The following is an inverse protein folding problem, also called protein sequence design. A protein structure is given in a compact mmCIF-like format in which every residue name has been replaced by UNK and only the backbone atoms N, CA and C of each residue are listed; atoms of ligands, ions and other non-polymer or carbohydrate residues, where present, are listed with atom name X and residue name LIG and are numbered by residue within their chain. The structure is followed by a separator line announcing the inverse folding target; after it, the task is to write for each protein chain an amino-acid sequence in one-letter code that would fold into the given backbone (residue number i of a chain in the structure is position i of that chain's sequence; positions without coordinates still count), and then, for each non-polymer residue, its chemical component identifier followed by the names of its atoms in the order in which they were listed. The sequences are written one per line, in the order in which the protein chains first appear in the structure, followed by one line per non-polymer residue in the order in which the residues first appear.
data_IF_392100356813
#
_entry.id   IF_392100356813
#
_cell.length_a   1.000
_cell.length_b   1.000
_cell.length_c   1.000
_cell.angle_alpha   90.00
_cell.angle_beta   90.00
_cell.angle_gamma   90.00
#
_symmetry.space_group_name_H-M   'P 1'
#
loop_
_entity.id
_entity.type
_entity.pdbx_description
1 polymer ?
#
# COMPACT_ATOMS: atom_id res chain seq x y z
N UNK A 1 -23.30 9.58 -17.02
CA UNK A 1 -24.15 9.31 -15.19
C UNK A 1 -23.04 9.58 -13.89
N UNK A 2 -24.15 10.10 -13.20
CA UNK A 2 -23.23 10.87 -12.04
C UNK A 2 -23.32 10.35 -10.51
N UNK A 3 -22.83 9.76 -9.73
CA UNK A 3 -22.98 9.15 -8.88
C UNK A 3 -22.58 10.21 -7.67
N UNK A 4 -23.46 10.69 -6.79
CA UNK A 4 -23.66 11.75 -5.71
C UNK A 4 -23.42 10.77 -4.16
N UNK A 5 -22.56 11.25 -3.15
CA UNK A 5 -23.25 11.06 -2.09
C UNK A 5 -22.54 11.93 -1.13
N UNK A 6 -22.93 12.46 0.49
CA UNK A 6 -22.73 13.40 1.09
C UNK A 6 -23.08 12.11 2.79
N UNK A 7 -21.72 12.54 3.48
CA UNK A 7 -21.50 12.29 4.60
C UNK A 7 -21.29 13.35 5.54
N UNK A 8 -21.44 13.09 7.15
CA UNK A 8 -21.62 13.94 8.13
C UNK A 8 -20.33 13.25 8.76
N UNK A 9 -18.61 14.38 9.17
CA UNK A 9 -17.99 14.12 9.70
C UNK A 9 -17.43 14.77 10.90
N UNK A 10 -17.42 14.22 11.97
CA UNK A 10 -17.31 14.88 13.77
C UNK A 10 -15.92 15.59 13.92
N UNK A 11 -15.26 16.96 12.58
CA UNK A 11 -14.39 17.14 12.34
C UNK A 11 -14.26 18.27 11.47
N UNK A 12 -13.20 19.45 11.79
CA UNK A 12 -13.06 20.62 11.16
C UNK A 12 -13.47 21.04 9.54
N UNK A 13 -13.60 21.71 8.68
CA UNK A 13 -13.49 21.61 7.35
C UNK A 13 -12.16 21.74 6.94
N UNK A 14 -10.97 21.97 8.17
CA UNK A 14 -9.56 22.01 7.39
C UNK A 14 -9.18 20.25 7.30
N UNK A 15 -9.88 19.72 8.98
CA UNK A 15 -9.36 17.82 9.08
C UNK A 15 -9.90 17.46 7.97
N UNK A 16 -11.41 17.52 7.69
CA UNK A 16 -12.50 17.25 6.59
C UNK A 16 -11.62 17.29 5.45
N UNK A 17 -10.83 18.06 5.06
CA UNK A 17 -10.38 18.49 3.18
C UNK A 17 -9.08 17.82 3.89
N UNK A 18 -8.42 17.80 4.51
CA UNK A 18 -7.18 17.16 5.13
C UNK A 18 -7.02 15.66 4.83
N UNK A 19 -8.16 14.52 5.00
CA UNK A 19 -8.81 13.71 5.38
C UNK A 19 -9.01 12.99 3.38
N UNK A 20 -9.56 14.38 2.62
CA UNK A 20 -9.64 13.50 1.02
C UNK A 20 -8.34 14.19 0.19
N UNK A 21 -7.67 14.76 1.07
CA UNK A 21 -6.25 15.44 0.13
C UNK A 21 -5.01 14.69 0.56
N UNK A 22 -4.48 14.53 1.82
CA UNK A 22 -3.42 14.48 2.02
C UNK A 22 -2.99 12.73 1.97
N UNK A 23 -1.83 12.57 1.37
CA UNK A 23 -1.58 11.03 1.55
C UNK A 23 -1.60 10.27 2.32
N UNK A 24 -0.95 10.48 3.28
CA UNK A 24 -0.96 10.17 4.77
C UNK A 24 -2.63 9.93 5.34
N UNK A 25 -3.41 10.92 5.26
CA UNK A 25 -4.72 10.84 6.22
C UNK A 25 -5.43 9.85 4.65
N UNK A 26 -5.44 9.96 3.63
CA UNK A 26 -5.67 9.04 2.50
C UNK A 26 -5.51 7.35 2.30
N UNK A 27 -4.46 6.94 3.22
CA UNK A 27 -4.42 5.92 3.68
C UNK A 27 -5.21 5.23 4.91
N UNK A 28 -5.66 6.27 5.39
CA UNK A 28 -6.62 6.10 6.30
C UNK A 28 -8.23 4.78 6.41
N UNK A 29 -8.57 5.48 5.18
CA UNK A 29 -9.98 5.16 4.54
C UNK A 29 -10.09 4.47 3.16
N UNK A 30 -9.45 5.11 2.41
CA UNK A 30 -9.39 4.69 0.71
C UNK A 30 -8.57 4.23 -0.29
N UNK A 31 -7.07 4.41 0.51
CA UNK A 31 -6.09 4.21 -0.33
C UNK A 31 -4.77 3.08 0.31
N UNK A 32 -4.43 2.02 -0.65
CA UNK A 32 -2.82 2.03 0.16
C UNK A 32 -1.74 2.55 -0.25
N UNK A 33 -1.72 3.22 -1.03
CA UNK A 33 -0.97 4.13 -1.57
C UNK A 33 -1.28 5.42 -2.24
N UNK A 34 -0.85 6.48 -1.67
CA UNK A 34 -0.84 7.89 -2.78
C UNK A 34 0.20 8.66 -2.38
N UNK A 35 -0.04 9.24 -3.86
CA UNK A 35 1.31 10.71 -4.28
C UNK A 35 -0.04 11.43 -4.86
N UNK A 36 0.45 12.70 -4.18
CA UNK A 36 -0.80 13.86 -4.77
C UNK A 36 0.20 15.26 -4.44
N UNK A 37 0.33 15.58 -5.97
CA UNK A 37 0.84 16.89 -6.44
C UNK A 37 -0.37 17.84 -5.82
N UNK A 38 -0.90 18.73 -4.65
CA UNK A 38 -1.72 18.84 -4.18
C UNK A 38 -1.76 20.78 -4.71
N UNK A 39 -2.07 20.62 -6.12
CA UNK A 39 -2.37 21.95 -6.79
C UNK A 39 -2.74 22.09 -7.78
N UNK A 40 -3.43 22.86 -8.46
CA UNK A 40 -4.22 22.67 -9.64
C UNK A 40 -3.06 22.15 -10.83
N UNK A 41 -3.42 21.72 -11.65
CA UNK A 41 -2.68 20.76 -12.67
C UNK A 41 -0.98 20.67 -12.00
N UNK A 42 -1.47 19.96 -10.88
CA UNK A 42 -0.59 18.78 -10.02
C UNK A 42 -1.36 17.49 -10.74
N UNK A 43 -0.14 16.70 -10.78
CA UNK A 43 -0.18 15.30 -11.19
C UNK A 43 -0.84 14.59 -9.29
N UNK A 44 -2.28 13.09 -9.54
CA UNK A 44 -2.16 12.50 -8.46
C UNK A 44 -2.05 11.02 -8.62
N UNK A 45 -1.55 9.88 -7.91
CA UNK A 45 -2.20 8.59 -8.24
C UNK A 45 -2.23 7.82 -6.97
N UNK A 46 -3.12 7.02 -7.01
CA UNK A 46 -3.56 6.25 -5.89
C UNK A 46 -3.57 5.28 -6.19
N UNK A 47 -3.25 3.61 -5.46
CA UNK A 47 -3.45 2.74 -5.16
C UNK A 47 -4.83 2.83 -4.76
N UNK A 48 -6.22 2.29 -5.27
CA UNK A 48 -7.34 2.56 -4.46
C UNK A 48 -7.39 0.71 -3.03
N UNK A 49 -6.90 -0.02 -4.01
CA UNK A 49 -6.76 -1.72 -3.85
C UNK A 49 -5.66 -1.92 -4.29
N UNK A 50 -5.14 -3.31 -3.67
CA UNK A 50 -4.31 -3.66 -5.07
C UNK A 50 -4.64 -4.62 -6.76
N UNK A 51 -3.68 -3.66 -7.19
CA UNK A 51 -3.80 -3.90 -8.54
C UNK A 51 -4.99 -2.91 -9.32
N UNK A 52 -5.91 -2.17 -8.60
CA UNK A 52 -6.90 -1.19 -9.00
C UNK A 52 -6.31 0.17 -8.44
N UNK A 53 -5.41 0.50 -9.24
CA UNK A 53 -5.18 2.22 -9.41
C UNK A 53 -5.85 3.19 -10.24
N UNK A 54 -5.75 4.07 -9.26
CA UNK A 54 -6.23 5.79 -10.37
C UNK A 54 -4.88 6.63 -10.06
N UNK A 55 -5.42 7.43 -11.55
CA UNK A 55 -4.09 8.55 -11.49
C UNK A 55 -5.35 9.40 -12.32
N UNK A 56 -4.26 11.04 -12.43
CA UNK A 56 -4.98 11.73 -13.50
C UNK A 56 -4.29 13.29 -12.56
N UNK A 57 -4.97 14.03 -12.72
CA UNK A 57 -4.46 15.75 -12.35
C UNK A 57 -5.55 16.16 -11.79
N UNK A 58 -5.27 17.31 -10.66
CA UNK A 58 -5.92 17.68 -9.83
C UNK A 58 -6.37 19.14 -10.81
N UNK A 59 -7.71 19.15 -11.19
CA UNK A 59 -8.16 20.20 -11.89
C UNK A 59 -8.46 22.08 -11.11
N UNK A 60 -9.03 21.34 -10.03
CA UNK A 60 -9.37 22.38 -9.43
C UNK A 60 -9.21 22.30 -7.91
N UNK A 61 -8.55 23.17 -7.00
CA UNK A 61 -8.16 23.28 -5.76
C UNK A 61 -8.44 24.73 -4.67
N UNK A 62 -9.71 24.15 -3.96
CA UNK A 62 -9.65 25.38 -3.19
C UNK A 62 -9.51 24.40 -1.46
N UNK A 63 -8.41 25.20 -1.25
CA UNK A 63 -8.31 24.71 0.29
C UNK A 63 -9.30 24.95 0.91
N UNK A 64 -9.12 23.46 1.93
CA UNK A 64 -10.57 23.61 3.34
C UNK A 64 -11.62 23.07 2.85
N UNK A 65 -12.09 23.25 1.01
CA UNK A 65 -13.35 23.74 0.34
C UNK A 65 -13.13 22.63 -0.80
N UNK A 66 -13.06 22.47 -1.61
CA UNK A 66 -12.98 21.79 -2.84
C UNK A 66 -12.26 21.33 -3.41
N UNK A 67 -12.13 20.35 -3.91
CA UNK A 67 -11.08 19.69 -5.00
C UNK A 67 -12.14 19.04 -6.24
N UNK A 68 -11.12 19.38 -7.27
CA UNK A 68 -11.50 17.83 -8.18
C UNK A 68 -10.43 17.63 -9.02
N UNK A 69 -10.82 16.16 -9.27
CA UNK A 69 -9.94 15.46 -9.75
C UNK A 69 -10.31 14.52 -11.70
N UNK A 70 -9.37 14.52 -12.32
CA UNK A 70 -9.88 13.79 -13.27
C UNK A 70 -9.55 12.30 -12.47
N UNK A 71 -10.43 11.32 -13.53
CA UNK A 71 -10.17 9.89 -13.16
C UNK A 71 -10.32 9.23 -13.78
N UNK A 72 -8.98 8.55 -14.17
CA UNK A 72 -8.63 7.49 -14.87
C UNK A 72 -8.35 6.22 -14.48
N UNK A 73 -8.35 4.89 -14.54
CA UNK A 73 -8.20 3.71 -13.79
C UNK A 73 -6.76 3.95 -14.60
N UNK A 74 -5.70 3.11 -14.47
CA UNK A 74 -4.39 2.92 -14.43
C UNK A 74 -4.59 1.34 -15.01
N UNK A 75 -4.94 1.07 -16.46
CA UNK A 75 -4.98 -0.12 -17.31
C UNK A 75 -3.39 -0.73 -17.47
N UNK A 76 -2.46 -0.36 -16.97
CA UNK A 76 -1.39 -0.73 -17.47
C UNK A 76 -1.29 -2.62 -16.81
N UNK A 77 -1.80 -2.84 -17.59
CA UNK A 77 -1.27 -4.11 -17.15
C UNK A 77 -0.11 -4.83 -17.73
N UNK A 78 0.83 -5.50 -17.66
CA UNK A 78 2.19 -6.37 -17.80
C UNK A 78 2.47 -5.80 -19.14
N UNK A 79 3.14 -4.71 -19.39
CA UNK A 79 3.75 -4.21 -20.71
C UNK A 79 3.38 -3.03 -21.01
N UNK A 80 4.71 -2.06 -20.94
CA UNK A 80 4.40 -1.09 -20.79
C UNK A 80 4.41 0.10 -21.90
N UNK A 81 3.40 1.02 -21.52
CA UNK A 81 4.05 2.48 -21.92
C UNK A 81 2.98 3.21 -20.82
N UNK A 82 3.75 4.66 -21.04
CA UNK A 82 3.22 5.66 -20.36
C UNK A 82 1.64 5.92 -20.69
N UNK A 83 1.18 6.24 -19.45
CA UNK A 83 -0.64 6.47 -19.62
C UNK A 83 -1.08 7.40 -21.03
N UNK A 84 -1.68 6.84 -21.64
CA UNK A 84 -1.96 7.40 -23.09
C UNK A 84 -3.24 8.54 -22.37
N UNK A 85 -2.83 9.84 -22.14
CA UNK A 85 -3.63 10.55 -21.06
C UNK A 85 -5.08 11.45 -22.03
N UNK A 86 -5.05 10.32 -23.41
CA UNK A 86 -6.16 10.35 -23.79
C UNK A 86 -7.88 10.07 -23.53
N UNK A 87 -7.60 8.89 -22.52
CA UNK A 87 -9.00 8.47 -22.42
C UNK A 87 -9.30 9.19 -20.75
N UNK A 88 -10.02 10.30 -20.46
CA UNK A 88 -9.90 11.06 -19.39
C UNK A 88 -11.64 10.42 -19.63
N UNK A 89 -11.85 9.58 -18.37
CA UNK A 89 -13.01 8.45 -18.54
C UNK A 89 -14.03 9.19 -17.49
N UNK A 90 -13.52 10.20 -16.29
CA UNK A 90 -14.76 10.76 -15.33
C UNK A 90 -13.70 11.65 -14.80
N UNK A 91 -15.06 12.70 -13.60
CA UNK A 91 -14.19 13.57 -12.96
C UNK A 91 -15.11 13.32 -11.54
N UNK A 92 -13.98 13.33 -10.65
CA UNK A 92 -14.55 13.06 -9.25
C UNK A 92 -14.28 14.67 -8.35
N UNK A 93 -15.43 15.13 -7.72
CA UNK A 93 -15.51 16.41 -7.04
C UNK A 93 -15.90 16.09 -5.73
N UNK A 94 -15.30 16.82 -4.70
CA UNK A 94 -15.25 16.32 -3.63
C UNK A 94 -15.41 17.84 -2.88
N UNK A 95 -16.53 18.08 -1.95
CA UNK A 95 -16.81 19.98 -1.72
C UNK A 95 -16.96 19.32 -0.18
N UNK A 96 -16.03 20.56 0.58
CA UNK A 96 -16.61 20.13 2.24
C UNK A 96 -17.33 21.96 2.75
N UNK A 97 -18.27 21.52 3.45
CA UNK A 97 -18.72 22.54 3.87
C UNK A 97 -19.08 22.52 5.70
N UNK A 98 -19.06 23.84 6.05
CA UNK A 98 -19.27 23.41 7.67
C UNK A 98 -20.35 22.86 8.09
N UNK A 99 -20.49 22.41 9.48
CA UNK A 99 -21.74 22.60 10.17
C UNK A 99 -21.50 22.81 11.60
N UNK A 100 -22.64 22.92 12.19
CA UNK A 100 -22.66 23.10 13.70
C UNK A 100 -22.17 21.79 15.24
N UNK A 101 -21.41 20.96 14.16
CA UNK A 101 -21.28 19.69 14.58
C UNK A 101 -20.05 18.67 13.90
N UNK A 102 -19.46 19.90 12.57
CA UNK A 102 -18.39 19.28 12.30
C UNK A 102 -18.74 19.58 10.56
N UNK A 103 -18.62 19.02 9.65
CA UNK A 103 -18.00 19.31 8.41
C UNK A 103 -19.34 18.47 7.57
N UNK A 104 -19.86 18.95 6.61
CA UNK A 104 -20.25 17.49 5.29
C UNK A 104 -19.45 17.65 4.12
N UNK A 105 -18.90 16.09 4.19
CA UNK A 105 -18.74 15.63 2.74
C UNK A 105 -19.06 15.71 1.67
N UNK A 106 -18.99 16.18 0.79
CA UNK A 106 -19.73 15.41 -0.85
C UNK A 106 -18.95 14.90 -1.76
N UNK A 107 -19.05 13.50 -2.00
CA UNK A 107 -18.95 13.11 -3.24
C UNK A 107 -19.41 13.16 -4.64
N UNK A 108 -19.20 13.58 -5.71
CA UNK A 108 -19.88 13.42 -6.94
C UNK A 108 -18.86 12.62 -7.66
N UNK A 109 -19.02 11.49 -8.38
CA UNK A 109 -18.54 10.89 -9.74
C UNK A 109 -19.36 11.49 -10.90
N UNK A 110 -18.96 12.21 -11.83
CA UNK A 110 -19.56 12.63 -13.09
C UNK A 110 -18.45 11.96 -14.33
N UNK A 111 -19.45 11.59 -15.43
CA UNK A 111 -19.30 11.17 -16.72
C UNK A 111 -19.04 9.48 -16.71
N UNK A 112 -19.66 9.24 -16.25
CA UNK A 112 -19.78 7.72 -15.49
C UNK A 112 -20.43 7.36 -17.06
N UNK A 113 -20.04 5.92 -17.61
CA UNK A 113 -20.95 5.16 -18.04
C UNK A 113 -22.18 4.28 -17.13
N UNK A 114 -23.11 4.18 -18.16
CA UNK A 114 -24.10 3.15 -16.96
C UNK A 114 -23.63 1.70 -16.15
N UNK A 115 -23.03 1.41 -17.01
CA UNK A 115 -22.01 -0.37 -16.22
C UNK A 115 -21.15 0.65 -15.51
N UNK A 116 -20.38 1.35 -15.63
CA UNK A 116 -19.49 1.71 -14.52
C UNK A 116 -19.82 2.43 -13.35
N UNK A 117 -21.24 3.29 -13.24
CA UNK A 117 -21.89 3.49 -12.20
C UNK A 117 -22.30 2.80 -11.85
N UNK A 118 -22.44 1.75 -11.25
CA UNK A 118 -23.07 0.37 -10.92
C UNK A 118 -21.95 0.18 -9.59
N UNK A 119 -20.77 0.21 -10.19
CA UNK A 119 -19.50 -0.78 -9.81
C UNK A 119 -18.85 0.64 -8.93
N UNK A 120 -18.83 2.12 -9.38
CA UNK A 120 -17.99 3.35 -8.90
C UNK A 120 -19.16 3.31 -7.40
N UNK A 121 -20.91 2.77 -7.86
CA UNK A 121 -21.64 3.66 -6.71
C UNK A 121 -21.25 2.55 -5.05
N UNK A 122 -20.99 1.33 -6.01
CA UNK A 122 -20.65 -0.07 -4.91
C UNK A 122 -19.25 0.71 -4.31
N UNK A 123 -18.22 0.86 -4.51
CA UNK A 123 -16.57 0.98 -4.08
C UNK A 123 -17.01 2.29 -3.43
N UNK A 124 -17.66 3.39 -3.54
CA UNK A 124 -17.94 4.98 -2.84
C UNK A 124 -19.10 4.64 -1.48
N UNK A 125 -19.59 3.88 -1.87
CA UNK A 125 -20.67 3.45 -0.52
C UNK A 125 -19.61 3.06 0.48
N UNK A 126 -18.67 1.86 -0.03
CA UNK A 126 -17.71 0.96 0.82
C UNK A 126 -16.31 2.56 1.43
N UNK A 127 -16.26 2.94 0.84
CA UNK A 127 -14.82 3.85 0.88
C UNK A 127 -15.37 5.07 2.04
N UNK A 128 -16.53 6.14 1.40
CA UNK A 128 -17.49 6.93 2.03
C UNK A 128 -18.22 6.26 3.58
N UNK A 129 -18.01 5.06 3.80
CA UNK A 129 -18.80 4.54 5.04
C UNK A 129 -17.11 4.25 5.87
N UNK A 130 -15.69 3.93 5.53
CA UNK A 130 -14.74 4.46 5.81
C UNK A 130 -14.17 5.57 6.34
N UNK A 131 -14.08 6.48 5.56
CA UNK A 131 -14.17 8.24 5.92
C UNK A 131 -14.66 8.72 7.31
N UNK A 132 -16.10 8.07 7.57
CA UNK A 132 -16.74 8.61 8.72
C UNK A 132 -16.21 8.09 9.79
N UNK A 133 -15.75 6.58 9.81
CA UNK A 133 -14.79 6.02 10.69
C UNK A 133 -13.51 6.36 10.88
N UNK A 134 -12.88 6.88 10.48
CA UNK A 134 -11.87 7.57 10.02
C UNK A 134 -11.62 8.80 10.75
N UNK A 135 -12.50 9.54 10.38
CA UNK A 135 -12.74 11.15 11.14
C UNK A 135 -13.06 10.71 12.76
N UNK A 136 -13.55 9.70 12.92
CA UNK A 136 -14.38 9.48 14.25
C UNK A 136 -12.84 9.36 15.07
N UNK A 137 -12.23 8.35 14.46
CA UNK A 137 -11.26 7.42 15.40
C UNK A 137 -9.94 7.63 14.86
N UNK A 138 -9.71 8.45 13.86
CA UNK A 138 -8.51 8.77 13.07
C UNK A 138 -7.74 7.47 11.83
N UNK A 139 -8.80 6.24 12.30
CA UNK A 139 -8.51 4.97 11.27
C UNK A 139 -9.23 4.39 11.23
N UNK A 140 -9.70 4.36 9.60
CA UNK A 140 -10.87 3.06 9.43
C UNK A 140 -10.29 1.70 9.92
N UNK A 141 -9.13 1.40 10.96
CA UNK A 141 -8.76 -0.32 10.63
C UNK A 141 -8.16 -0.72 9.23
N UNK A 142 -8.26 -1.94 9.17
CA UNK A 142 -7.89 -2.73 7.52
C UNK A 142 -8.96 -2.75 6.60
N UNK A 143 -8.67 -2.64 5.80
CA UNK A 143 -9.38 -2.89 4.70
C UNK A 143 -9.67 -4.16 4.35
N UNK A 144 -10.53 -4.93 4.24
CA UNK A 144 -10.60 -6.62 3.38
C UNK A 144 -10.38 -6.71 1.68
N UNK A 145 -10.44 -5.50 0.93
CA UNK A 145 -10.51 -5.27 -0.60
C UNK A 145 -8.84 -4.91 -0.26
N UNK A 146 -8.12 -4.52 0.59
CA UNK A 146 -6.62 -4.01 0.16
C UNK A 146 -5.71 -5.31 1.10
N UNK A 147 -6.58 -6.62 0.86
CA UNK A 147 -5.42 -7.61 1.52
C UNK A 147 -5.96 -9.35 0.75
N UNK A 148 -6.98 -9.13 -0.09
CA UNK A 148 -7.29 -10.36 -0.19
C UNK A 148 -7.95 -9.86 -2.02
N UNK A 149 -6.96 -9.70 -3.00
CA UNK A 149 -7.29 -9.07 -4.49
C UNK A 149 -7.91 -10.12 -5.30
N UNK A 150 -8.50 -10.13 -6.04
CA UNK A 150 -9.38 -10.80 -7.31
C UNK A 150 -8.60 -11.54 -8.17
N UNK A 151 -7.12 -11.12 -8.96
CA UNK A 151 -5.94 -11.49 -9.35
C UNK A 151 -4.49 -11.15 -8.25
N UNK A 152 -3.66 -12.19 -8.46
CA UNK A 152 -2.50 -12.24 -8.50
C UNK A 152 -1.13 -11.87 -9.67
N UNK A 153 -0.41 -11.15 -9.14
CA UNK A 153 0.83 -10.86 -9.96
C UNK A 153 1.78 -10.39 -8.97
N UNK A 154 3.22 -10.21 -8.92
CA UNK A 154 4.18 -9.70 -8.03
C UNK A 154 4.34 -8.59 -8.05
N UNK A 155 3.30 -7.38 -8.95
CA UNK A 155 3.05 -6.07 -8.23
C UNK A 155 1.82 -5.91 -7.04
N UNK A 156 0.70 -6.85 -7.41
CA UNK A 156 -0.35 -6.83 -6.79
C UNK A 156 0.10 -7.47 -5.49
N UNK A 157 0.99 -8.69 -5.58
CA UNK A 157 1.18 -9.37 -4.36
C UNK A 157 2.28 -8.42 -3.06
N UNK A 158 2.91 -7.76 -4.03
CA UNK A 158 3.73 -6.15 -3.05
C UNK A 158 2.78 -5.50 -2.60
N UNK A 159 1.72 -4.73 -3.48
CA UNK A 159 1.02 -3.98 -3.00
C UNK A 159 -0.45 -4.02 -1.93
N UNK A 160 -0.72 -5.43 -1.84
CA UNK A 160 -1.29 -6.28 -0.95
C UNK A 160 -0.43 -6.39 0.63
N UNK A 161 1.19 -6.84 0.04
CA UNK A 161 1.72 -7.18 1.57
C UNK A 161 2.12 -5.64 2.05
N UNK A 162 2.17 -4.89 1.13
CA UNK A 162 2.52 -3.31 2.02
C UNK A 162 0.73 -2.68 2.82
N UNK A 163 0.37 -3.25 2.21
CA UNK A 163 -1.34 -2.93 3.12
C UNK A 163 -1.57 -3.31 4.60
N UNK A 164 -0.86 -4.71 4.13
CA UNK A 164 -0.41 -5.58 5.70
C UNK A 164 0.29 -4.85 6.55
N UNK A 165 1.45 -4.70 5.67
CA UNK A 165 2.69 -3.70 6.82
C UNK A 165 2.50 -2.37 7.30
N UNK A 166 1.62 -1.84 6.39
CA UNK A 166 0.87 -0.48 7.23
C UNK A 166 0.43 -0.97 8.13
N UNK A 167 -0.99 -1.39 8.02
CA UNK A 167 -1.46 -1.77 9.25
C UNK A 167 -0.60 -2.30 10.37
N UNK A 168 0.37 -3.00 10.56
CA UNK A 168 1.48 -3.49 11.82
C UNK A 168 1.72 -1.64 11.97
N UNK A 169 2.43 -1.33 11.08
CA UNK A 169 3.49 0.23 11.45
C UNK A 169 2.99 0.83 12.06
N UNK A 170 1.38 1.11 12.06
CA UNK A 170 0.40 1.70 12.75
C UNK A 170 0.32 1.71 14.61
N UNK A 171 0.90 0.59 14.84
CA UNK A 171 0.89 -0.12 15.79
C UNK A 171 1.77 -0.06 16.27
N UNK A 172 3.30 0.11 15.81
CA UNK A 172 4.55 0.39 16.24
C UNK A 172 4.06 1.85 17.40
N UNK A 173 4.95 1.51 18.74
CA UNK A 173 5.08 2.59 18.90
C UNK A 173 6.69 2.85 19.54
N UNK A 174 6.90 4.16 20.11
CA UNK A 174 8.34 5.03 20.01
C UNK A 174 9.12 3.69 21.14
N UNK A 175 8.67 3.49 22.09
CA UNK A 175 9.10 2.46 22.98
C UNK A 175 9.36 0.89 22.57
N UNK A 176 9.00 0.39 21.29
CA UNK A 176 9.10 -1.13 20.87
C UNK A 176 10.76 -0.86 20.18
N UNK A 177 11.22 0.64 19.69
CA UNK A 177 12.28 0.91 19.04
C UNK A 177 13.51 -0.24 19.60
N UNK A 178 13.76 -0.48 20.95
CA UNK A 178 15.13 -1.63 20.80
C UNK A 178 14.18 -3.43 21.25
N UNK A 179 13.31 -3.55 20.76
CA UNK A 179 12.67 -4.99 21.06
C UNK A 179 13.53 -5.57 20.16
N UNK A 180 13.63 -7.21 20.39
CA UNK A 180 14.41 -7.90 19.78
C UNK A 180 13.02 -8.22 18.65
N UNK A 181 13.54 -8.79 17.63
CA UNK A 181 12.57 -9.05 16.19
C UNK A 181 12.92 -10.88 15.84
N UNK A 182 12.05 -11.19 15.54
CA UNK A 182 12.60 -12.84 14.97
C UNK A 182 14.02 -12.53 14.22
N UNK A 183 13.72 -11.18 13.10
CA UNK A 183 14.93 -11.31 12.12
C UNK A 183 15.97 -10.82 12.75
N UNK A 184 16.94 -12.22 13.71
CA UNK A 184 17.64 -12.16 14.90
C UNK A 184 18.86 -11.12 14.26
N UNK A 185 19.19 -10.97 13.38
CA UNK A 185 20.45 -9.45 13.38
C UNK A 185 19.89 -7.89 13.69
N UNK A 186 18.38 -8.12 13.81
CA UNK A 186 17.81 -6.73 13.94
C UNK A 186 16.85 -6.63 15.21
N UNK A 187 17.11 -5.34 16.19
CA UNK A 187 15.82 -5.11 16.86
C UNK A 187 15.00 -4.16 16.09
N UNK A 188 13.72 -3.64 16.98
CA UNK A 188 12.77 -3.11 15.42
C UNK A 188 13.37 -1.97 14.91
N UNK A 189 13.76 -1.16 15.27
CA UNK A 189 14.65 0.28 14.44
C UNK A 189 15.64 -0.40 13.49
N UNK A 190 16.26 -1.11 13.78
CA UNK A 190 17.59 -2.17 12.82
C UNK A 190 16.67 -2.54 11.75
N UNK A 191 15.35 -2.99 11.92
CA UNK A 191 14.93 -3.81 11.11
C UNK A 191 14.13 -2.91 9.89
N UNK A 192 13.60 -1.78 10.55
CA UNK A 192 13.18 -0.77 9.99
C UNK A 192 14.06 -0.05 8.86
N UNK A 193 15.37 0.27 9.20
CA UNK A 193 16.12 0.85 8.44
C UNK A 193 16.57 -0.02 7.64
N UNK A 194 16.91 -1.41 7.73
CA UNK A 194 17.22 -2.54 6.78
C UNK A 194 16.23 -2.94 5.46
N UNK A 195 14.70 -2.64 6.02
CA UNK A 195 13.83 -2.67 5.04
C UNK A 195 13.77 -1.30 4.24
N UNK A 196 14.44 -0.27 4.72
CA UNK A 196 14.30 0.98 3.66
C UNK A 196 15.66 0.86 2.60
N UNK A 197 16.19 0.92 3.46
CA UNK A 197 17.42 0.26 2.20
C UNK A 197 17.27 -0.81 1.13
N UNK A 198 16.71 -1.71 2.04
CA UNK A 198 16.10 -3.09 1.02
C UNK A 198 15.18 -2.57 -0.46
N UNK A 199 14.54 -1.93 0.13
CA UNK A 199 13.47 -0.95 -0.87
C UNK A 199 14.15 0.25 -1.94
N UNK A 200 15.55 1.10 -1.54
CA UNK A 200 16.02 1.34 -2.01
C UNK A 200 16.79 0.59 -3.08
N UNK A 201 17.16 -0.70 -2.78
CA UNK A 201 17.53 -1.28 -3.60
C UNK A 201 17.38 -2.20 -4.77
N UNK A 202 15.86 -2.56 -4.47
CA UNK A 202 14.53 -3.37 -5.20
C UNK A 202 14.30 -2.17 -6.06
N UNK A 203 14.07 -0.97 -5.55
CA UNK A 203 13.81 0.16 -6.51
C UNK A 203 14.88 0.77 -7.98
N UNK A 204 16.16 0.70 -7.36
CA UNK A 204 17.53 0.00 -8.02
C UNK A 204 17.82 -0.90 -9.29
N UNK A 205 16.75 -2.23 -8.79
CA UNK A 205 16.84 -3.14 -9.97
C UNK A 205 15.88 -2.78 -10.72
N UNK A 206 15.37 -1.71 -10.66
CA UNK A 206 13.90 -1.68 -11.61
C UNK A 206 14.35 -0.20 -12.42
N UNK A 207 15.55 0.12 -12.37
CA UNK A 207 15.81 1.58 -13.15
C UNK A 207 15.74 2.94 -12.04
N UNK A 208 15.11 2.58 -10.94
CA UNK A 208 14.89 4.06 -10.26
C UNK A 208 15.67 4.36 -9.41
N UNK A 209 16.03 6.06 -9.08
CA UNK A 209 17.08 6.15 -8.40
C UNK A 209 16.29 6.14 -7.17
N UNK A 210 16.26 5.57 -6.27
CA UNK A 210 15.01 6.22 -4.91
C UNK A 210 16.03 6.87 -3.64
N UNK A 211 15.26 7.29 -2.94
CA UNK A 211 16.25 7.66 -1.73
C UNK A 211 15.49 7.75 -0.57
N UNK A 212 15.98 7.35 0.56
CA UNK A 212 15.05 7.69 1.65
C UNK A 212 14.73 8.99 2.13
N UNK A 213 13.19 9.14 2.70
CA UNK A 213 12.49 10.27 2.84
C UNK A 213 12.87 10.59 4.40
N UNK A 214 13.24 11.76 5.04
CA UNK A 214 12.59 12.06 6.36
C UNK A 214 10.56 12.47 6.48
N UNK A 215 10.25 11.52 7.20
CA UNK A 215 9.08 11.50 7.25
C UNK A 215 8.70 11.92 8.76
N UNK A 216 7.52 11.96 9.39
CA UNK A 216 6.56 11.88 10.35
C UNK A 216 6.77 10.22 11.20
N UNK A 217 6.63 9.88 10.65
CA UNK A 217 6.28 8.20 10.92
C UNK A 217 7.04 6.91 10.35
N UNK A 218 7.28 6.41 10.74
CA UNK A 218 7.79 4.54 9.88
C UNK A 218 7.25 4.50 9.33
N UNK A 219 5.52 4.63 9.38
CA UNK A 219 4.92 3.81 8.43
C UNK A 219 4.50 4.74 7.18
N UNK A 220 4.96 6.10 7.66
CA UNK A 220 4.80 7.33 6.19
C UNK A 220 6.35 7.16 5.40
N UNK A 221 7.63 6.53 6.26
CA UNK A 221 8.42 6.32 5.37
C UNK A 221 8.80 5.50 4.59
N UNK A 222 7.88 4.02 4.54
CA UNK A 222 8.04 2.90 4.47
C UNK A 222 6.56 2.86 3.23
N UNK A 223 5.59 3.44 3.34
CA UNK A 223 4.25 3.65 2.80
C UNK A 223 5.11 4.18 1.39
N UNK A 224 6.00 5.12 1.86
CA UNK A 224 6.69 6.22 0.47
C UNK A 224 7.58 5.84 -0.50
N UNK A 225 8.40 5.06 0.23
CA UNK A 225 9.29 4.52 -0.58
C UNK A 225 8.84 3.15 -1.15
N UNK A 226 8.26 2.48 -0.47
CA UNK A 226 7.29 1.36 -1.29
C UNK A 226 7.10 1.16 -2.14
N UNK A 227 5.88 2.37 -2.35
CA UNK A 227 5.29 2.68 -3.30
C UNK A 227 5.88 3.07 -4.72
N UNK A 228 7.50 3.90 -4.61
CA UNK A 228 8.19 4.27 -5.14
C UNK A 228 8.82 2.91 -6.07
N UNK A 229 9.52 2.22 -5.13
CA UNK A 229 9.74 1.15 -5.51
C UNK A 229 8.97 0.40 -6.44
N UNK A 230 7.34 -0.61 -5.68
CA UNK A 230 6.57 -0.94 -7.02
C UNK A 230 5.75 0.09 -8.35
N UNK A 231 5.37 1.54 -8.23
CA UNK A 231 6.17 2.22 -9.41
C UNK A 231 7.47 1.88 -10.23
N UNK A 232 8.31 2.11 -9.75
CA UNK A 232 9.61 1.69 -10.52
C UNK A 232 9.06 -0.07 -11.41
N UNK A 233 8.75 -1.17 -10.54
CA UNK A 233 8.63 -2.13 -11.33
C UNK A 233 7.57 -2.29 -11.91
N UNK A 234 6.71 -1.65 -12.15
CA UNK A 234 5.29 -1.71 -12.75
C UNK A 234 5.95 -0.90 -13.75
N UNK A 235 6.62 0.29 -13.70
CA UNK A 235 6.91 1.21 -15.37
C UNK A 235 8.08 0.34 -15.87
N UNK A 236 8.97 -0.49 -15.50
CA UNK A 236 10.21 -0.85 -15.94
C UNK A 236 8.85 -2.52 -16.62
N UNK A 237 8.53 -2.91 -16.29
CA UNK A 237 7.44 -4.25 -16.56
C UNK A 237 8.34 -5.32 -16.08
N UNK A 238 7.99 -6.61 -16.20
CA UNK A 238 8.15 -8.01 -15.77
C UNK A 238 8.30 -8.71 -16.92
N UNK A 239 8.48 -8.17 -18.11
CA UNK A 239 9.21 -9.17 -19.23
C UNK A 239 11.08 -9.29 -19.11
N UNK A 240 11.27 -10.07 -19.64
CA UNK A 240 13.07 -10.77 -19.54
C UNK A 240 13.78 -10.51 -18.58
N UNK A 241 15.00 -10.22 -18.52
CA UNK A 241 16.08 -10.12 -17.11
C UNK A 241 16.43 -8.73 -16.71
N UNK A 242 16.46 -8.48 -15.61
CA UNK A 242 16.95 -7.53 -14.40
C UNK A 242 18.34 -7.43 -13.94
N UNK A 243 19.15 -6.92 -13.82
CA UNK A 243 20.42 -6.96 -13.28
C UNK A 243 20.30 -6.28 -11.61
N UNK A 244 20.49 -7.46 -10.45
CA UNK A 244 20.91 -7.26 -9.53
C UNK A 244 22.39 -7.18 -9.05
N UNK A 245 22.86 -6.70 -7.52
CA UNK A 245 24.20 -7.01 -7.27
C UNK A 245 24.65 -8.23 -7.45
N UNK A 246 23.80 -9.66 -7.45
CA UNK A 246 24.50 -10.78 -7.49
C UNK A 246 24.37 -11.45 -8.82
N UNK A 247 23.85 -10.21 -9.98
CA UNK A 247 24.04 -11.22 -11.89
C UNK A 247 22.39 -10.43 -12.20
N UNK A 248 22.80 -10.80 -13.17
CA UNK A 248 20.69 -11.16 -13.79
C UNK A 248 19.95 -12.55 -13.59
N UNK A 249 19.06 -12.06 -13.22
CA UNK A 249 17.96 -12.55 -12.93
C UNK A 249 16.87 -11.90 -13.42
N UNK A 250 15.50 -13.44 -13.81
CA UNK A 250 14.27 -12.81 -14.84
C UNK A 250 13.74 -11.58 -13.43
N UNK A 251 13.01 -10.47 -14.54
CA UNK A 251 12.08 -9.64 -13.75
C UNK A 251 11.46 -10.09 -12.82
N UNK A 252 10.49 -10.76 -12.62
CA UNK A 252 9.42 -11.17 -12.33
C UNK A 252 10.24 -11.94 -10.79
N UNK A 253 11.16 -12.54 -10.75
CA UNK A 253 11.44 -13.04 -9.77
C UNK A 253 12.13 -11.96 -8.75
N UNK A 254 12.36 -10.81 -9.70
CA UNK A 254 13.23 -9.73 -8.66
C UNK A 254 12.41 -9.12 -7.97
N UNK A 255 11.05 -8.52 -8.63
CA UNK A 255 9.95 -7.80 -8.52
C UNK A 255 9.26 -8.67 -7.33
N UNK A 256 9.18 -10.30 -7.48
CA UNK A 256 8.21 -10.62 -6.15
C UNK A 256 9.22 -10.62 -5.12
N UNK A 257 10.85 -10.19 -4.86
CA UNK A 257 11.11 -9.87 -3.83
C UNK A 257 10.69 -8.66 -2.81
N UNK A 258 9.68 -8.02 -3.45
CA UNK A 258 9.14 -6.76 -2.33
C UNK A 258 8.19 -7.04 -1.76
N UNK A 259 7.30 -8.01 -2.38
CA UNK A 259 6.22 -8.79 -1.75
C UNK A 259 6.79 -9.87 -0.34
N UNK A 260 7.83 -10.87 -0.83
CA UNK A 260 8.52 -11.38 0.41
C UNK A 260 8.96 -10.30 1.10
N UNK A 261 9.89 -9.41 1.32
CA UNK A 261 10.30 -8.50 2.79
C UNK A 261 9.53 -7.70 3.11
N UNK A 262 7.76 -7.11 2.79
CA UNK A 262 7.19 -6.50 3.34
C UNK A 262 6.00 -7.29 4.04
N UNK A 263 6.19 -8.34 3.44
CA UNK A 263 5.32 -9.49 4.20
C UNK A 263 6.07 -9.97 5.60
N UNK A 264 6.91 -10.71 5.09
CA UNK A 264 8.26 -11.28 6.17
C UNK A 264 7.94 -10.58 6.98
N UNK A 265 8.58 -9.09 6.94
CA UNK A 265 9.13 -8.13 8.00
C UNK A 265 7.65 -7.85 8.63
N UNK A 266 6.49 -7.51 7.77
CA UNK A 266 5.28 -6.94 8.96
C UNK A 266 4.87 -8.53 9.86
N UNK A 267 5.27 -9.65 9.93
CA UNK A 267 5.24 -10.63 10.71
C UNK A 267 5.95 -10.36 11.70
N UNK A 268 7.64 -10.17 11.02
CA UNK A 268 8.78 -9.57 12.18
C UNK A 268 8.46 -8.46 12.99
N UNK A 269 7.74 -7.25 12.81
CA UNK A 269 7.30 -6.55 13.40
C UNK A 269 5.89 -6.96 14.47
N UNK A 270 4.77 -7.40 13.87
CA UNK A 270 4.06 -8.16 14.64
C UNK A 270 4.25 -8.88 15.93
N UNK A 271 5.62 -9.75 16.01
CA UNK A 271 5.74 -10.18 16.59
C UNK A 271 6.39 -9.83 17.41
N UNK A 272 7.60 -8.81 17.07
CA UNK A 272 7.91 -8.21 18.12
C UNK A 272 7.52 -6.71 19.06
N UNK A 273 6.18 -6.35 18.54
CA UNK A 273 5.71 -5.21 19.23
C UNK A 273 4.14 -5.89 19.67
N UNK A 274 3.52 -7.32 19.39
CA UNK A 274 2.30 -7.90 19.45
C UNK A 274 1.39 -6.84 18.69
N UNK A 275 1.66 -6.54 17.66
CA UNK A 275 0.27 -5.84 16.74
C UNK A 275 -0.26 -6.86 16.24
N UNK A 276 -1.50 -6.43 15.67
CA UNK A 276 -2.65 -7.42 15.05
C UNK A 276 -1.90 -7.55 13.73
N UNK A 277 -2.26 -8.61 12.95
CA UNK A 277 -1.50 -8.62 11.95
C UNK A 277 -3.09 -9.45 11.16
N UNK A 278 -3.39 -8.84 10.03
CA UNK A 278 -4.64 -9.51 9.00
C UNK A 278 -3.92 -9.78 8.03
N UNK A 279 -4.29 -10.81 6.93
CA UNK A 279 -3.96 -11.16 5.91
C UNK A 279 -4.53 -12.50 5.30
N UNK A 280 -5.01 -12.34 4.04
CA UNK A 280 -5.66 -13.48 3.57
C UNK A 280 -4.39 -14.84 3.01
N UNK A 281 -5.42 -15.57 2.88
CA UNK A 281 -4.35 -16.88 3.00
C UNK A 281 -3.76 -16.91 1.10
N UNK A 282 -4.19 -16.59 0.43
CA UNK A 282 -4.42 -16.53 -0.56
C UNK A 282 -2.94 -15.60 -0.80
N UNK A 283 -3.02 -14.37 -0.25
CA UNK A 283 -1.92 -13.59 -0.91
C UNK A 283 -0.42 -14.34 -0.19
N UNK A 284 -0.63 -14.89 1.12
CA UNK A 284 0.60 -15.91 2.00
C UNK A 284 0.78 -16.85 0.60
N UNK A 285 -0.28 -17.57 0.17
CA UNK A 285 0.40 -18.53 -0.39
C UNK A 285 0.76 -17.82 -1.99
N UNK A 286 0.50 -17.26 -2.57
CA UNK A 286 1.50 -16.35 -3.55
C UNK A 286 2.87 -16.11 -2.93
N UNK A 287 3.36 -15.44 -2.07
CA UNK A 287 4.03 -14.58 -1.58
C UNK A 287 5.03 -15.97 -1.65
N UNK A 288 4.53 -16.99 -0.71
CA UNK A 288 5.36 -18.16 -0.90
C UNK A 288 5.63 -19.01 -1.69
N UNK A 289 5.21 -19.04 -2.85
CA UNK A 289 5.24 -19.59 -4.09
C UNK A 289 6.62 -18.40 -4.69
N UNK A 290 6.44 -17.38 -4.24
CA UNK A 290 7.50 -16.46 -4.80
C UNK A 290 9.07 -16.68 -3.95
N UNK A 291 8.84 -16.81 -2.72
CA UNK A 291 9.83 -17.03 -1.82
C UNK A 291 10.70 -18.64 -1.90
N UNK A 292 9.74 -19.56 -2.36
CA UNK A 292 10.55 -20.82 -2.69
C UNK A 292 11.19 -20.46 -4.20
N UNK A 293 10.96 -19.75 -4.72
CA UNK A 293 12.16 -19.30 -5.90
C UNK A 293 13.27 -18.70 -5.65
N UNK A 294 13.25 -18.13 -4.15
CA UNK A 294 14.10 -17.11 -3.78
C UNK A 294 14.84 -17.45 -2.63
N UNK A 295 14.03 -17.91 -1.80
CA UNK A 295 14.97 -18.48 -0.39
C UNK A 295 15.95 -19.26 -0.80
N UNK A 296 15.89 -20.37 -1.44
CA UNK A 296 17.02 -21.53 -1.40
C UNK A 296 18.10 -21.27 -1.86
N UNK A 297 18.08 -19.92 -2.86
CA UNK A 297 19.48 -19.19 -3.21
C UNK A 297 20.42 -18.23 -2.22
N UNK A 298 19.06 -17.78 -1.35
CA UNK A 298 19.35 -16.66 -0.47
C UNK A 298 19.78 -17.25 0.86
N UNK A 299 19.68 -18.51 1.85
CA UNK A 299 20.09 -19.16 2.67
C UNK A 299 21.15 -18.65 2.91
N UNK A 300 21.98 -18.89 4.44
CA UNK A 300 23.08 -18.35 5.16
C UNK A 300 23.70 -16.71 4.49
N UNK A 301 23.04 -16.30 4.17
CA UNK A 301 22.78 -14.57 3.78
C UNK A 301 21.94 -14.00 3.81
N UNK A 302 20.69 -13.64 3.20
CA UNK A 302 19.14 -13.13 3.71
C UNK A 302 18.45 -13.85 4.19
N UNK A 303 18.36 -15.38 4.36
CA UNK A 303 17.52 -16.08 5.16
C UNK A 303 17.77 -17.29 5.90
N UNK A 304 17.48 -17.83 7.54
CA UNK A 304 17.98 -18.93 7.53
C UNK A 304 17.78 -20.14 7.33
N UNK A 305 17.98 -20.84 8.07
CA UNK A 305 17.48 -22.57 8.04
C UNK A 305 16.52 -22.80 8.53
N UNK A 306 15.66 -23.43 6.75
CA UNK A 306 13.95 -23.39 7.49
C UNK A 306 13.53 -24.58 8.40
N UNK A 307 12.51 -23.93 9.59
CA UNK A 307 12.47 -24.81 10.50
C UNK A 307 11.06 -25.31 10.27
N UNK A 308 10.80 -26.43 11.01
CA UNK A 308 9.55 -27.05 11.20
C UNK A 308 8.58 -26.18 11.96
N UNK A 309 7.38 -25.44 10.71
CA UNK A 309 6.27 -24.93 11.33
C UNK A 309 5.18 -26.01 12.49
N UNK A 310 4.93 -25.48 13.58
CA UNK A 310 3.74 -26.58 14.61
C UNK A 310 3.03 -26.96 13.75
N UNK A 311 2.55 -27.66 14.38
CA UNK A 311 1.28 -28.70 13.50
C UNK A 311 -0.18 -27.55 13.66
N UNK A 312 -0.62 -27.13 12.73
CA UNK A 312 -1.86 -26.15 13.08
C UNK A 312 -1.69 -24.59 12.62
N UNK A 313 -0.22 -24.30 12.76
CA UNK A 313 0.12 -22.98 12.11
C UNK A 313 -0.35 -22.30 11.10
N UNK A 314 -0.65 -21.16 10.97
CA UNK A 314 -1.67 -20.53 10.49
C UNK A 314 -0.20 -20.47 8.61
N UNK A 315 -0.74 -19.77 7.50
CA UNK A 315 0.35 -19.73 6.53
C UNK A 315 1.06 -19.27 6.72
N UNK A 316 1.01 -17.88 7.31
CA UNK A 316 1.87 -16.80 7.43
C UNK A 316 3.31 -17.77 8.27
N UNK A 317 3.06 -17.96 9.63
CA UNK A 317 3.65 -18.35 10.18
C UNK A 317 4.48 -19.87 9.84
N UNK A 318 3.84 -20.26 8.70
CA UNK A 318 4.66 -21.55 7.90
C UNK A 318 6.02 -20.67 6.43
N UNK A 319 5.72 -19.69 6.21
CA UNK A 319 6.03 -18.81 5.37
C UNK A 319 7.39 -18.12 6.31
N UNK A 320 7.08 -17.68 7.78
CA UNK A 320 8.13 -17.43 8.29
C UNK A 320 9.24 -18.41 8.47
N UNK A 321 8.83 -19.46 8.98
CA UNK A 321 9.32 -21.10 9.43
C UNK A 321 10.04 -21.37 8.44
N UNK A 322 9.43 -20.75 7.01
CA UNK A 322 10.29 -21.40 5.88
C UNK A 322 11.42 -20.76 5.55
N UNK A 323 11.40 -19.73 5.88
CA UNK A 323 12.14 -18.36 5.79
C UNK A 323 13.23 -18.39 6.86
N UNK A 324 13.50 -19.52 7.98
CA UNK A 324 14.05 -19.22 9.27
C UNK A 324 13.74 -18.56 10.38
N UNK A 325 12.70 -18.20 10.58
CA UNK A 325 12.62 -17.20 11.39
C UNK A 325 11.71 -18.12 12.61
N UNK A 326 12.06 -18.20 14.51
CA UNK A 326 11.72 -18.49 15.06
C UNK A 326 10.68 -17.61 15.69
N UNK A 327 9.35 -18.07 15.96
CA UNK A 327 8.79 -16.96 16.77
C UNK A 327 9.00 -16.46 17.99
N UNK A 328 9.16 -15.04 18.12
CA UNK A 328 9.42 -14.83 20.00
C UNK A 328 8.45 -15.37 20.42
N UNK A 329 8.88 -15.67 21.76
CA UNK A 329 7.91 -16.85 23.01
C UNK A 329 6.72 -15.24 23.17
N UNK A 330 5.45 -15.56 23.48
CA UNK A 330 4.54 -14.50 23.84
C UNK A 330 4.89 -14.78 25.33
#
# INVERSE_FOLDING_TARGET
MTFSKTVSLPVSPDEAFALVTQPERLRRWTAVTARVDLRAGGDYRWTVTPGNVVAGTVRELEPGRRIVLDWAWDQMGAGGADLEVDAVDSTVIITVEPTDGGSLVTLTHEGLTPEQEVGHEEGWNHFLGRLEVAAAKGDAGPDEWAFAPERMDEIVAAEASLAVLQGVLRQVVPTDREKATPCADFNVHELADHLLDTLVSLGAMAGAELTRQETATLEDAVSTLASDAIEAWRRRGLEGMAMSPFGEAPAPVLAGIVSIELLLHAWDFAQATSATLTVSDAVVEYVAGLAAKVVPGARGRAFGDELVAQVGSDALTRLAAYSGRTPLSA
#
